data_IF_597252431987
#
_entry.id   IF_597252431987
#
_cell.length_a   1.000
_cell.length_b   1.000
_cell.length_c   1.000
_cell.angle_alpha   90.00
_cell.angle_beta   90.00
_cell.angle_gamma   90.00
#
_symmetry.space_group_name_H-M   'P 1'
#
loop_
_entity.id
_entity.type
_entity.pdbx_description
1 polymer ?
#
# COMPACT_ATOMS: atom_id res chain seq x y z
N UNK A 1 -27.10 -13.35 -11.89
CA UNK A 1 -25.61 -13.53 -11.23
C UNK A 1 -25.39 -11.95 -11.83
N UNK A 2 -25.16 -10.52 -11.08
CA UNK A 2 -23.97 -9.39 -11.57
C UNK A 2 -23.17 -9.06 -11.05
N UNK A 3 -22.32 -9.17 -12.20
CA UNK A 3 -20.36 -8.73 -11.71
C UNK A 3 -20.89 -7.41 -11.17
N UNK A 4 -19.96 -7.11 -10.08
CA UNK A 4 -20.61 -5.50 -9.36
C UNK A 4 -19.10 -4.89 -10.12
N UNK A 5 -19.70 -4.04 -11.07
CA UNK A 5 -18.61 -3.11 -12.15
C UNK A 5 -18.53 -2.13 -10.73
N UNK A 6 -17.41 -2.22 -10.46
CA UNK A 6 -16.83 -0.32 -9.57
C UNK A 6 -17.06 0.67 -10.73
N UNK A 7 -18.10 1.72 -10.28
CA UNK A 7 -18.63 2.52 -11.22
C UNK A 7 -17.36 3.32 -11.78
N UNK A 8 -16.93 3.86 -12.88
CA UNK A 8 -16.05 4.14 -14.02
C UNK A 8 -16.03 5.91 -12.81
N UNK A 9 -17.17 6.20 -12.14
CA UNK A 9 -16.90 7.65 -11.63
C UNK A 9 -15.80 7.82 -10.59
N UNK A 10 -15.72 6.31 -9.80
CA UNK A 10 -14.65 5.81 -8.57
C UNK A 10 -13.54 6.19 -9.05
N UNK A 11 -13.10 5.49 -10.09
CA UNK A 11 -12.28 5.68 -10.50
C UNK A 11 -11.25 7.06 -10.99
N UNK A 12 -12.50 7.61 -11.26
CA UNK A 12 -11.72 9.52 -11.26
C UNK A 12 -11.68 10.06 -9.93
N UNK A 13 -12.12 9.65 -8.62
CA UNK A 13 -12.15 10.00 -7.56
C UNK A 13 -10.36 10.22 -7.15
N UNK A 14 -10.20 8.85 -7.21
CA UNK A 14 -8.78 8.18 -6.59
C UNK A 14 -7.83 9.22 -7.70
N UNK A 15 -8.12 9.13 -8.75
CA UNK A 15 -7.18 9.83 -9.65
C UNK A 15 -6.86 11.74 -9.65
N UNK A 16 -8.43 12.11 -9.02
CA UNK A 16 -8.40 13.63 -8.99
C UNK A 16 -7.56 13.86 -7.06
N UNK A 17 -7.74 12.87 -6.28
CA UNK A 17 -7.27 12.61 -5.00
C UNK A 17 -5.99 13.24 -5.31
N UNK A 18 -5.04 12.11 -6.50
CA UNK A 18 -3.97 12.15 -6.86
C UNK A 18 -3.61 13.20 -7.21
N UNK A 19 -3.98 14.05 -8.15
CA UNK A 19 -3.61 15.23 -8.59
C UNK A 19 -3.15 16.23 -8.01
N UNK A 20 -4.52 15.90 -6.62
CA UNK A 20 -4.19 17.11 -5.67
C UNK A 20 -3.57 17.17 -5.15
N UNK A 21 -2.95 15.97 -4.58
CA UNK A 21 -2.05 16.14 -3.68
C UNK A 21 -0.81 15.77 -4.29
N UNK A 22 -0.39 15.67 -5.67
CA UNK A 22 0.70 16.45 -6.46
C UNK A 22 1.05 17.65 -6.47
N UNK A 23 -0.24 18.36 -6.36
CA UNK A 23 -0.40 19.58 -7.10
C UNK A 23 0.14 20.26 -5.60
N UNK A 24 -0.21 20.03 -4.46
CA UNK A 24 0.03 20.55 -3.10
C UNK A 24 1.18 20.19 -2.87
N UNK A 25 1.98 18.90 -3.22
CA UNK A 25 3.37 18.19 -2.64
C UNK A 25 4.57 18.82 -3.75
N UNK A 26 3.94 19.24 -4.82
CA UNK A 26 5.05 20.33 -5.37
C UNK A 26 4.97 22.06 -5.05
N UNK A 27 4.34 22.17 -3.84
CA UNK A 27 4.17 23.20 -3.40
C UNK A 27 5.33 23.70 -1.73
N UNK A 28 5.72 22.34 -1.35
CA UNK A 28 6.52 22.15 0.31
C UNK A 28 7.66 21.46 -0.26
N UNK A 29 8.84 21.84 -0.92
CA UNK A 29 9.88 21.30 -1.61
C UNK A 29 10.42 21.02 -0.09
N UNK A 30 11.01 20.06 -0.34
CA UNK A 30 12.40 19.26 0.72
C UNK A 30 12.33 18.26 2.12
N UNK A 31 11.28 18.11 2.62
CA UNK A 31 11.08 17.19 3.71
C UNK A 31 9.79 16.15 3.82
N UNK A 32 8.95 15.93 2.21
CA UNK A 32 7.85 14.43 2.22
C UNK A 32 7.86 13.57 1.13
N UNK A 33 9.39 13.21 0.85
CA UNK A 33 9.64 12.38 -0.29
C UNK A 33 10.00 11.26 0.38
N UNK A 34 9.55 11.01 1.81
CA UNK A 34 10.73 9.77 2.74
C UNK A 34 9.28 9.26 2.89
N UNK A 35 7.72 9.68 3.00
CA UNK A 35 6.43 8.76 3.19
C UNK A 35 5.68 8.44 2.47
N UNK A 36 5.62 7.00 2.15
CA UNK A 36 4.47 6.32 0.86
C UNK A 36 3.42 6.92 1.56
N UNK A 37 2.37 6.70 0.75
CA UNK A 37 1.11 7.20 1.01
C UNK A 37 -0.21 6.24 0.46
N UNK A 38 -0.39 4.92 1.44
CA UNK A 38 -1.54 4.17 0.75
C UNK A 38 -2.85 4.47 1.09
N UNK A 39 -3.00 4.11 -0.26
CA UNK A 39 -4.93 4.13 -0.58
C UNK A 39 -5.27 2.76 -0.84
N UNK A 40 -6.54 2.59 0.03
CA UNK A 40 -7.21 1.60 0.20
C UNK A 40 -8.53 1.45 0.01
N UNK A 41 -9.31 0.40 -0.36
CA UNK A 41 -10.41 0.13 -0.58
C UNK A 41 -10.61 -1.27 -0.05
N UNK A 42 -11.78 -1.29 0.97
CA UNK A 42 -11.97 -2.34 1.62
C UNK A 42 -13.59 -2.66 1.04
N UNK A 43 -14.10 -3.86 1.75
CA UNK A 43 -15.53 -4.59 1.99
C UNK A 43 -15.60 -4.88 3.33
N UNK A 44 -16.63 -4.12 3.87
CA UNK A 44 -16.44 -4.42 5.30
C UNK A 44 -17.58 -5.95 5.68
N UNK A 45 -17.83 -6.23 6.54
CA UNK A 45 -18.80 -7.39 7.21
C UNK A 45 -20.35 -7.08 6.71
N UNK A 46 -20.77 -5.56 6.15
CA UNK A 46 -22.19 -5.36 5.88
C UNK A 46 -22.07 -5.27 4.44
N UNK A 47 -20.97 -5.42 3.68
CA UNK A 47 -20.64 -5.19 2.46
C UNK A 47 -20.80 -3.94 1.99
N UNK A 48 -20.42 -2.88 3.02
CA UNK A 48 -19.92 -1.69 2.31
C UNK A 48 -18.51 -1.41 2.31
N UNK A 49 -18.78 -0.72 0.98
CA UNK A 49 -16.97 -0.06 0.67
C UNK A 49 -16.52 0.82 1.87
N UNK A 50 -16.00 0.89 2.26
CA UNK A 50 -14.90 1.67 2.89
C UNK A 50 -13.50 2.57 1.87
N UNK A 51 -13.31 3.61 2.08
CA UNK A 51 -11.92 4.70 1.56
C UNK A 51 -11.50 4.73 2.15
N UNK A 52 -10.04 5.04 2.76
CA UNK A 52 -8.97 5.35 3.49
C UNK A 52 -8.01 5.36 2.79
N UNK A 53 -7.25 6.12 3.26
CA UNK A 53 -5.51 6.67 3.23
C UNK A 53 -4.78 7.00 4.22
N UNK A 54 -3.45 6.97 4.67
CA UNK A 54 -2.72 6.44 5.47
C UNK A 54 -1.05 6.77 4.82
N UNK A 55 -0.34 7.96 5.43
CA UNK A 55 1.27 7.90 5.54
C UNK A 55 1.82 6.99 6.19
N UNK A 56 2.85 6.36 5.50
CA UNK A 56 3.91 5.42 6.44
C UNK A 56 5.35 5.28 5.70
N UNK A 57 6.39 5.47 6.34
CA UNK A 57 7.68 5.70 5.72
C UNK A 57 8.09 4.36 5.89
N UNK A 58 7.67 3.31 6.48
CA UNK A 58 8.25 1.89 6.23
C UNK A 58 7.04 0.89 5.54
N UNK A 59 7.75 0.13 4.91
CA UNK A 59 6.89 -0.75 3.74
C UNK A 59 6.24 -2.01 4.57
N UNK A 60 7.07 -2.60 5.47
CA UNK A 60 6.42 -3.50 6.53
C UNK A 60 5.38 -2.81 7.07
N UNK A 61 5.51 -1.85 7.71
CA UNK A 61 4.81 -1.75 8.86
C UNK A 61 3.23 -1.49 7.59
N UNK A 62 3.23 -0.40 6.66
CA UNK A 62 1.92 -0.04 5.67
C UNK A 62 1.67 -1.59 5.26
N UNK A 63 2.23 -2.45 5.06
CA UNK A 63 1.62 -3.76 4.93
C UNK A 63 0.93 -4.54 5.76
N UNK A 64 1.55 -4.15 7.05
CA UNK A 64 0.84 -5.00 8.67
C UNK A 64 -0.11 -4.24 9.11
N UNK A 65 -0.69 -2.81 8.32
CA UNK A 65 -1.69 -2.76 8.64
C UNK A 65 -2.82 -2.81 7.22
N UNK A 66 -2.25 -3.29 6.73
CA UNK A 66 -3.31 -4.35 5.72
C UNK A 66 -3.76 -5.59 5.77
N UNK A 67 -2.78 -6.48 6.46
CA UNK A 67 -3.05 -7.49 7.18
C UNK A 67 -3.98 -7.36 8.23
N UNK A 68 -4.02 -6.25 9.33
CA UNK A 68 -4.57 -6.37 10.45
C UNK A 68 -6.01 -5.99 10.05
N UNK A 69 -6.23 -5.21 8.54
CA UNK A 69 -7.52 -5.16 8.25
C UNK A 69 -8.13 -6.24 8.08
N UNK A 70 -7.46 -6.69 6.99
CA UNK A 70 -8.03 -8.16 6.57
C UNK A 70 -8.18 -9.52 7.96
N UNK A 71 -7.39 -9.24 8.92
CA UNK A 71 -7.84 -9.87 10.04
C UNK A 71 -8.82 -9.24 10.58
N UNK A 72 -9.07 -8.42 10.45
CA UNK A 72 -10.50 -7.72 11.57
C UNK A 72 -12.24 -8.17 10.46
N UNK A 73 -11.74 -9.15 9.16
CA UNK A 73 -12.78 -9.57 8.20
C UNK A 73 -13.07 -8.91 7.57
N UNK A 74 -12.55 -7.42 7.18
CA UNK A 74 -12.42 -6.80 6.35
C UNK A 74 -11.93 -7.27 5.21
N UNK A 75 -12.52 -7.31 3.68
CA UNK A 75 -12.07 -7.88 2.36
C UNK A 75 -11.71 -6.48 1.80
N UNK A 76 -10.04 -6.79 1.43
CA UNK A 76 -9.41 -5.37 0.23
C UNK A 76 -9.72 -5.45 -1.14
N UNK A 77 -10.34 -4.86 -1.30
CA UNK A 77 -10.61 -4.95 -2.81
C UNK A 77 -9.36 -4.15 -3.94
N UNK A 78 -8.94 -2.85 -2.94
CA UNK A 78 -7.94 -2.50 -3.61
C UNK A 78 -6.86 -1.40 -3.00
N UNK A 79 -5.86 -1.68 -3.54
CA UNK A 79 -4.63 -1.26 -2.36
C UNK A 79 -3.51 -0.78 -3.51
N UNK A 80 -3.12 0.54 -3.20
CA UNK A 80 -2.42 1.27 -3.82
C UNK A 80 -1.37 1.40 -3.09
N UNK A 81 0.17 1.63 -3.37
CA UNK A 81 1.00 2.89 -2.67
C UNK A 81 1.22 3.76 -3.58
N UNK A 82 1.77 4.97 -3.31
CA UNK A 82 2.43 6.18 -3.51
C UNK A 82 3.95 5.93 -3.26
N UNK A 83 4.75 5.90 -3.72
CA UNK A 83 6.22 6.29 -3.19
C UNK A 83 6.95 7.23 -4.01
N UNK A 84 7.35 8.11 -3.97
CA UNK A 84 7.83 9.74 -4.39
C UNK A 84 6.52 9.87 -5.66
N UNK A 85 7.00 9.61 -7.04
CA UNK A 85 6.61 9.57 -8.16
C UNK A 85 5.69 8.17 -8.76
N UNK A 86 6.63 7.56 -8.00
CA UNK A 86 6.03 5.88 -8.37
C UNK A 86 4.49 5.65 -7.76
N UNK A 87 3.77 5.06 -8.57
CA UNK A 87 2.23 4.37 -8.13
C UNK A 87 2.56 2.73 -8.55
N UNK A 88 1.97 1.84 -7.19
CA UNK A 88 2.35 0.90 -7.11
C UNK A 88 0.96 -0.01 -6.78
N UNK A 89 0.73 -0.66 -7.49
CA UNK A 89 -0.48 -1.90 -7.18
C UNK A 89 -0.50 -2.94 -6.77
N UNK A 90 -1.04 -2.88 -5.35
CA UNK A 90 -0.72 -4.04 -4.43
C UNK A 90 -1.39 -5.03 -4.44
N UNK A 91 -0.99 -6.84 -4.78
CA UNK A 91 -1.72 -7.20 -5.10
C UNK A 91 -2.62 -7.66 -3.71
N UNK A 92 -4.33 -7.46 -3.72
CA UNK A 92 -4.94 -7.87 -2.72
C UNK A 92 -4.63 -9.05 -2.24
N UNK A 93 -4.70 -9.91 -3.15
CA UNK A 93 -4.65 -11.31 -2.17
C UNK A 93 -2.96 -11.92 -1.65
N UNK A 94 -2.19 -11.06 -1.41
CA UNK A 94 -0.73 -11.56 -1.04
C UNK A 94 -1.01 -10.75 0.60
N UNK A 95 -2.66 -10.31 0.86
CA UNK A 95 -2.72 -9.91 2.19
C UNK A 95 -3.79 -10.99 2.84
N UNK A 96 -3.33 -11.86 3.72
CA UNK A 96 -3.83 -13.02 4.44
C UNK A 96 -4.52 -12.76 5.89
N UNK A 97 -3.79 -11.93 6.78
CA UNK A 97 -4.14 -11.22 7.81
C UNK A 97 -3.23 -11.92 8.58
N UNK A 98 -2.13 -12.35 8.17
CA UNK A 98 -0.61 -12.62 8.88
C UNK A 98 0.48 -11.17 8.34
N UNK A 99 0.68 -11.09 9.79
CA UNK A 99 2.11 -10.78 9.63
C UNK A 99 3.27 -10.42 8.81
N UNK A 100 3.31 -9.85 7.88
CA UNK A 100 4.39 -10.04 7.03
C UNK A 100 6.15 -9.60 7.18
N UNK A 101 5.48 -8.78 8.47
CA UNK A 101 7.58 -8.34 8.80
C UNK A 101 8.64 -9.44 9.21
N UNK A 102 8.01 -10.33 9.94
CA UNK A 102 8.90 -11.83 10.31
C UNK A 102 9.28 -11.99 8.64
N UNK A 103 8.76 -11.86 7.77
CA UNK A 103 9.06 -12.61 6.57
C UNK A 103 10.38 -11.48 5.89
N UNK A 104 10.00 -10.48 6.13
CA UNK A 104 10.64 -9.30 5.14
C UNK A 104 11.90 -9.10 5.74
N UNK A 105 11.67 -9.11 7.45
CA UNK A 105 13.09 -9.07 8.25
C UNK A 105 13.86 -9.98 7.82
N UNK A 106 13.52 -12.04 7.76
CA UNK A 106 14.01 -13.02 7.50
C UNK A 106 15.15 -12.50 6.24
N UNK A 107 13.99 -11.87 4.80
CA UNK A 107 14.67 -11.77 4.13
C UNK A 107 16.07 -10.82 3.81
N UNK A 108 15.71 -9.99 5.03
CA UNK A 108 16.50 -8.69 4.76
C UNK A 108 18.07 -9.15 5.18
N UNK A 109 17.85 -9.92 6.40
CA UNK A 109 18.78 -10.23 6.89
C UNK A 109 19.60 -11.40 5.96
N UNK A 110 18.99 -12.63 5.03
CA UNK A 110 19.63 -13.05 4.27
C UNK A 110 19.83 -12.47 3.42
N UNK A 111 19.96 -11.26 2.93
CA UNK A 111 20.39 -10.83 1.72
C UNK A 111 21.21 -9.92 1.66
N UNK A 112 21.38 -9.29 3.49
CA UNK A 112 22.81 -8.70 3.55
C UNK A 112 23.47 -9.57 3.88
N UNK A 113 24.11 -10.82 4.09
CA UNK A 113 24.65 -11.56 4.42
C UNK A 113 25.10 -12.23 3.09
N UNK A 114 24.34 -11.90 2.56
CA UNK A 114 24.59 -12.03 0.69
C UNK A 114 25.87 -11.37 0.27
N UNK A 115 25.08 -9.85 0.28
CA UNK A 115 25.72 -8.85 0.00
C UNK A 115 26.93 -8.56 0.47
N UNK A 116 27.23 -8.70 1.94
CA UNK A 116 28.33 -8.14 2.49
C UNK A 116 29.37 -9.10 2.09
N UNK A 117 28.99 -10.33 1.53
CA UNK A 117 30.30 -11.13 0.93
C UNK A 117 31.45 -10.63 -0.11
N UNK A 118 32.51 -10.20 0.13
CA UNK A 118 33.53 -9.27 -0.86
C UNK A 118 33.09 -10.31 -2.34
N UNK A 119 32.73 -9.74 -3.22
CA UNK A 119 32.97 -10.53 -4.56
C UNK A 119 34.60 -10.45 -4.91
N UNK A 120 34.81 -12.17 -4.24
CA UNK A 120 36.46 -12.09 -4.75
C UNK A 120 36.60 -12.06 -6.44
N UNK A 121 37.24 -10.97 -6.97
CA UNK A 121 37.76 -11.05 -8.18
C UNK A 121 38.76 -12.01 -8.41
#
# INVERSE_FOLDING_TARGET
>A
MSAGLIPLAHFQAIDQTFLTLSKSKQINNELIDLAMIYFITTLDQQSNFRHFHFDHAELEAGFDVLNRIVAQGDVLVKAIVIDGKSIIHLPVEAFDGQSCQSAINALEREWSKLLDRPINK
#
